data_IF_128821851678
#
_entry.id   IF_128821851678
#
_cell.length_a   1.000
_cell.length_b   1.000
_cell.length_c   1.000
_cell.angle_alpha   90.00
_cell.angle_beta   90.00
_cell.angle_gamma   90.00
#
_symmetry.space_group_name_H-M   'P 1'
#
loop_
_entity.id
_entity.type
_entity.pdbx_description
1 polymer ?
#
# COMPACT_ATOMS: atom_id res chain seq x y z
N UNK A 1 -6.31 24.47 11.96
CA UNK A 1 -5.02 23.87 12.02
C UNK A 1 -4.97 22.19 11.51
N UNK A 2 -4.77 22.63 10.30
CA UNK A 2 -4.41 21.11 9.68
C UNK A 2 -2.95 20.73 10.14
N UNK A 3 -3.07 20.25 11.43
CA UNK A 3 -2.20 18.69 11.37
C UNK A 3 -1.21 17.90 10.21
N UNK A 4 -0.61 18.42 9.92
CA UNK A 4 0.70 17.78 8.79
C UNK A 4 0.82 16.20 9.64
N UNK A 5 -0.59 15.30 9.63
CA UNK A 5 -0.61 14.36 9.90
C UNK A 5 0.30 13.35 8.49
N UNK A 6 1.43 12.43 9.19
CA UNK A 6 2.46 11.64 8.79
C UNK A 6 1.69 11.25 7.32
N UNK A 7 2.92 11.60 6.10
CA UNK A 7 2.63 11.64 4.92
C UNK A 7 2.77 10.40 4.59
N UNK A 8 2.12 9.63 4.92
CA UNK A 8 2.20 7.77 4.38
C UNK A 8 1.45 7.58 2.78
N UNK A 9 2.52 7.47 1.64
CA UNK A 9 1.94 7.06 0.52
C UNK A 9 2.29 5.59 0.55
N UNK A 10 1.77 5.07 -0.64
CA UNK A 10 1.41 3.69 -0.86
C UNK A 10 1.75 3.55 -2.71
N UNK A 11 2.71 3.23 -3.17
CA UNK A 11 3.35 3.05 -4.78
C UNK A 11 2.39 1.68 -5.18
N UNK A 12 1.10 1.20 -6.06
CA UNK A 12 1.23 0.60 -6.79
C UNK A 12 2.86 -0.14 -7.20
N UNK A 13 2.37 -1.88 -7.57
CA UNK A 13 3.70 -2.54 -7.91
C UNK A 13 4.35 -1.91 -9.61
N UNK A 14 3.83 -1.51 -10.01
CA UNK A 14 4.21 -0.64 -11.54
C UNK A 14 4.85 0.60 -11.34
N UNK A 15 5.00 1.26 -10.42
CA UNK A 15 5.72 2.28 -9.67
C UNK A 15 4.99 3.59 -10.26
N UNK A 16 3.68 3.64 -11.30
CA UNK A 16 2.92 4.58 -11.55
C UNK A 16 2.07 4.84 -10.95
N UNK A 17 1.30 4.42 -10.27
CA UNK A 17 0.94 5.38 -9.20
C UNK A 17 1.06 5.28 -8.03
N UNK A 18 0.30 5.87 -7.19
CA UNK A 18 0.61 6.63 -5.52
C UNK A 18 -0.42 6.90 -5.05
N UNK A 19 -1.19 6.13 -4.25
CA UNK A 19 -1.99 6.32 -3.18
C UNK A 19 -1.70 6.82 -1.75
N UNK A 20 -2.66 7.59 -1.15
CA UNK A 20 -2.47 8.25 0.50
C UNK A 20 -3.06 6.69 1.21
N UNK A 21 -2.22 6.60 1.68
CA UNK A 21 -2.73 5.85 3.27
C UNK A 21 -3.79 6.02 4.03
N UNK A 22 -4.40 7.41 4.32
CA UNK A 22 -4.99 7.69 4.94
C UNK A 22 -6.53 7.77 4.61
N UNK A 23 -6.26 7.60 3.32
CA UNK A 23 -7.14 7.88 1.65
C UNK A 23 -7.97 6.92 1.71
N UNK A 24 -7.21 5.63 2.31
CA UNK A 24 -7.83 4.03 2.08
C UNK A 24 -8.49 3.78 3.46
N UNK A 25 -9.94 3.17 2.97
CA UNK A 25 -10.68 2.89 3.91
C UNK A 25 -10.51 1.26 3.85
N UNK A 26 -10.46 -0.12 3.00
CA UNK A 26 -10.40 -1.31 2.74
C UNK A 26 -8.93 -1.58 1.89
N UNK A 27 -8.46 -2.60 2.46
CA UNK A 27 -7.50 -3.31 1.73
C UNK A 27 -8.17 -5.12 1.62
N UNK A 28 -7.93 -5.43 0.24
CA UNK A 28 -8.22 -6.62 0.15
C UNK A 28 -7.21 -7.45 -0.55
N UNK A 29 -7.12 -8.47 -0.39
CA UNK A 29 -6.22 -9.78 -1.23
C UNK A 29 -6.55 -10.75 -1.53
N UNK A 30 -6.91 -11.08 -2.94
CA UNK A 30 -7.78 -11.91 -3.26
C UNK A 30 -6.94 -12.35 -4.52
N UNK A 31 -6.53 -13.70 -4.56
CA UNK A 31 -5.97 -14.32 -5.51
C UNK A 31 -4.40 -13.97 -6.05
N UNK A 32 -3.57 -13.16 -5.29
CA UNK A 32 -2.57 -12.74 -5.46
C UNK A 32 -2.96 -11.17 -5.95
N UNK A 33 -4.17 -10.85 -6.23
CA UNK A 33 -4.46 -9.54 -6.34
C UNK A 33 -4.86 -8.68 -5.45
N UNK A 34 -4.13 -7.40 -4.97
CA UNK A 34 -4.01 -6.74 -3.60
C UNK A 34 -4.77 -5.46 -4.34
N UNK A 35 -5.95 -5.20 -4.12
CA UNK A 35 -6.68 -4.23 -4.16
C UNK A 35 -6.81 -2.96 -2.58
N UNK A 36 -6.77 -2.26 -2.96
CA UNK A 36 -7.45 -0.63 -1.95
C UNK A 36 -9.09 -0.06 -2.61
N UNK A 37 -9.44 0.25 -1.60
CA UNK A 37 -10.57 1.08 -1.71
C UNK A 37 -10.51 2.37 -0.77
N UNK A 38 -10.69 3.56 -2.03
CA UNK A 38 -10.46 5.33 -1.49
C UNK A 38 -11.82 5.05 -0.53
N UNK A 39 -11.49 6.08 -0.07
CA UNK A 39 -12.98 7.03 1.08
C UNK A 39 -13.47 8.00 0.22
N UNK A 40 -13.71 7.96 -1.18
CA UNK A 40 -14.19 8.83 -1.88
C UNK A 40 -15.63 8.42 -2.38
N UNK A 41 -16.48 9.75 -2.80
CA UNK A 41 -17.78 9.19 -3.21
C UNK A 41 -17.98 8.15 -3.73
N UNK A 42 -17.08 7.94 -4.90
CA UNK A 42 -17.21 7.01 -6.34
C UNK A 42 -16.80 5.94 -5.07
N UNK A 43 -16.40 5.90 -4.21
CA UNK A 43 -15.36 4.40 -3.83
C UNK A 43 -15.13 3.55 -4.95
N UNK A 44 -13.66 4.24 -5.12
CA UNK A 44 -12.72 3.90 -6.48
C UNK A 44 -11.76 2.88 -5.74
N UNK A 45 -11.75 2.03 -6.19
CA UNK A 45 -10.76 0.83 -5.94
C UNK A 45 -9.70 0.81 -6.92
N UNK A 46 -8.15 1.23 -6.32
CA UNK A 46 -7.51 1.08 -6.97
C UNK A 46 -6.19 -0.42 -6.82
N UNK A 47 -6.00 -1.01 -7.87
CA UNK A 47 -4.98 -1.91 -8.16
C UNK A 47 -3.80 -1.92 -7.51
N UNK A 48 -2.90 -2.51 -6.54
CA UNK A 48 -1.45 -2.24 -5.96
C UNK A 48 -0.71 -3.20 -6.83
N UNK A 49 -0.97 -4.56 -6.47
CA UNK A 49 -0.67 -5.61 -7.27
C UNK A 49 -2.16 -6.42 -7.97
N UNK A 50 -1.37 -6.83 -9.30
CA UNK A 50 -2.70 -7.25 -10.57
C UNK A 50 -2.90 -8.38 -10.29
N UNK A 51 -1.25 -9.32 -10.27
CA UNK A 51 -1.35 -10.84 -9.38
C UNK A 51 -1.08 -11.30 -10.75
N UNK A 52 -0.65 -10.29 -12.09
CA UNK A 52 -0.50 -11.04 -13.31
C UNK A 52 0.79 -11.47 -13.52
N UNK A 53 1.72 -11.29 -12.10
CA UNK A 53 3.15 -11.92 -12.27
C UNK A 53 3.24 -13.29 -12.07
N UNK A 54 2.44 -14.46 -11.69
CA UNK A 54 2.85 -15.28 -11.38
C UNK A 54 2.75 -15.47 -9.89
N UNK A 55 3.59 -15.09 -9.23
CA UNK A 55 4.33 -15.21 -7.89
C UNK A 55 3.03 -14.14 -6.92
N UNK A 56 2.87 -15.30 -5.99
CA UNK A 56 1.56 -14.98 -4.77
C UNK A 56 1.94 -14.03 -3.78
N UNK A 57 1.63 -12.87 -3.48
CA UNK A 57 1.86 -12.65 -1.90
C UNK A 57 1.52 -13.37 -1.29
N UNK A 58 2.06 -13.45 -0.09
CA UNK A 58 1.26 -14.03 1.56
C UNK A 58 0.28 -13.70 1.62
N UNK A 59 -0.11 -14.80 2.62
CA UNK A 59 -2.08 -14.34 2.90
C UNK A 59 -2.17 -13.30 3.42
N UNK A 60 -0.83 -13.17 4.13
CA UNK A 60 -0.85 -11.82 5.74
C UNK A 60 -0.49 -10.89 4.88
N UNK A 61 -0.40 -10.71 3.47
CA UNK A 61 0.28 -9.06 2.97
C UNK A 61 -0.47 -7.80 3.39
N UNK A 62 -1.66 -7.90 2.78
CA UNK A 62 -2.43 -7.14 3.10
C UNK A 62 -2.69 -6.55 4.62
N UNK A 63 -2.28 -7.39 5.73
CA UNK A 63 -1.60 -7.03 7.33
C UNK A 63 -0.84 -6.53 7.42
N UNK A 64 0.47 -6.46 6.82
CA UNK A 64 1.98 -6.63 6.67
C UNK A 64 1.51 -4.68 6.10
N UNK A 65 0.60 -4.88 5.01
CA UNK A 65 0.66 -3.14 4.85
C UNK A 65 0.07 -2.05 6.36
N UNK A 66 -0.73 -2.56 6.48
CA UNK A 66 -1.61 -2.36 7.80
C UNK A 66 -0.65 -1.50 8.52
N UNK A 67 0.00 -2.80 9.10
CA UNK A 67 1.03 -2.96 9.87
C UNK A 67 2.13 -1.80 9.77
N UNK A 68 2.82 -1.82 8.44
CA UNK A 68 4.11 -0.66 8.58
C UNK A 68 3.62 0.36 8.14
N UNK A 69 1.85 0.76 7.49
CA UNK A 69 1.66 2.36 7.24
C UNK A 69 1.45 2.83 9.11
N UNK A 70 0.97 1.79 9.98
CA UNK A 70 0.75 2.22 11.46
C UNK A 70 1.96 2.32 12.13
N UNK A 71 3.16 1.79 12.09
CA UNK A 71 4.49 1.72 11.98
C UNK A 71 4.54 3.38 11.52
N UNK A 72 4.97 3.79 10.71
CA UNK A 72 5.04 5.13 10.14
C UNK A 72 4.13 6.70 10.26
N UNK A 73 2.90 6.12 11.20
CA UNK A 73 2.14 6.92 11.32
C UNK A 73 2.72 7.82 12.58
N UNK A 74 3.51 7.11 13.28
CA UNK A 74 4.69 7.71 14.24
C UNK A 74 5.99 8.89 13.50
N UNK A 75 5.64 8.38 12.79
CA UNK A 75 7.55 8.78 11.80
C UNK A 75 7.08 10.82 11.46
N UNK A 76 8.16 11.28 11.52
CA UNK A 76 8.52 12.70 11.13
C UNK A 76 9.01 12.58 9.69
N UNK A 77 7.97 13.47 8.31
CA UNK A 77 8.17 13.55 7.00
C UNK A 77 7.41 12.32 6.59
N UNK A 78 7.35 12.69 5.07
CA UNK A 78 6.52 11.99 4.09
C UNK A 78 7.56 10.64 3.96
N UNK A 79 6.62 9.25 3.67
CA UNK A 79 7.06 8.31 3.29
C UNK A 79 6.78 7.43 2.43
N UNK A 80 7.54 6.77 1.52
CA UNK A 80 6.82 5.98 0.60
C UNK A 80 7.02 4.35 1.24
N UNK A 81 5.41 3.38 0.91
CA UNK A 81 5.68 2.21 0.89
C UNK A 81 5.14 1.66 -0.39
N UNK A 82 6.04 0.84 -0.77
CA UNK A 82 5.98 0.28 -2.16
C UNK A 82 6.27 -1.59 -1.72
N UNK A 83 5.79 -2.50 -2.93
CA UNK A 83 5.87 -3.47 -2.97
C UNK A 83 6.88 -3.81 -3.21
N UNK A 84 7.61 -4.90 -3.17
CA UNK A 84 8.85 -5.17 -3.52
C UNK A 84 8.82 -6.82 -3.99
N UNK A 85 9.21 -6.94 -4.99
CA UNK A 85 8.86 -8.48 -5.66
C UNK A 85 11.14 -8.89 -5.50
N UNK A 86 11.54 -9.90 -4.25
CA UNK A 86 12.66 -10.01 -4.41
C UNK A 86 12.86 -11.67 -4.59
N UNK A 87 12.66 -12.08 -5.72
CA UNK A 87 13.24 -13.24 -6.37
C UNK A 87 11.50 -13.73 -6.31
N UNK A 88 11.11 -15.01 -5.40
CA UNK A 88 9.58 -15.50 -5.44
C UNK A 88 9.00 -14.73 -4.15
N UNK A 89 9.48 -13.86 -3.63
CA UNK A 89 9.32 -13.28 -2.09
C UNK A 89 8.31 -11.92 -2.63
N UNK A 90 7.31 -11.97 -1.90
CA UNK A 90 6.77 -10.21 -1.54
C UNK A 90 6.83 -9.98 0.04
N UNK A 91 7.76 -8.75 -0.36
CA UNK A 91 7.92 -7.26 0.40
C UNK A 91 7.30 -6.25 0.55
N UNK A 92 6.89 -5.35 1.60
CA UNK A 92 6.87 -3.82 2.16
C UNK A 92 7.96 -3.62 2.26
N UNK A 93 8.45 -2.77 1.09
CA UNK A 93 9.75 -1.14 1.92
C UNK A 93 9.12 0.08 1.81
N UNK A 94 9.66 0.51 2.91
CA UNK A 94 9.56 1.58 2.99
C UNK A 94 10.65 2.89 2.83
N UNK A 95 10.70 3.41 2.93
CA UNK A 95 11.75 4.51 1.89
C UNK A 95 11.21 6.26 2.18
N UNK A 96 11.92 6.89 2.77
CA UNK A 96 11.64 8.59 2.36
C UNK A 96 11.20 9.14 1.29
N UNK A 97 10.35 10.03 1.40
CA UNK A 97 10.08 10.59 -0.04
C UNK A 97 11.11 12.03 -0.30
#
# INVERSE_FOLDING_TARGET
>A
MGGVGPEVWIATADGRDMVRADAIVVVRLDGGRLTAQLRDESKQTVTLIDGSTGVHPPADFHRRLVRAVAELADSSGAQLVRAVRDGDRWRWVTEPL
#
